data_IF_487732606278
#
_entry.id   IF_487732606278
#
_cell.length_a   1.000
_cell.length_b   1.000
_cell.length_c   1.000
_cell.angle_alpha   90.00
_cell.angle_beta   90.00
_cell.angle_gamma   90.00
#
_symmetry.space_group_name_H-M   'P 1'
#
loop_
_entity.id
_entity.type
_entity.pdbx_description
1 polymer ?
#
# COMPACT_ATOMS: atom_id res chain seq x y z
N UNK A 1 16.39 59.76 -22.05
CA UNK A 1 17.22 60.88 -20.84
C UNK A 1 18.26 59.66 -20.44
N UNK A 2 19.79 59.76 -20.76
CA UNK A 2 20.96 58.98 -20.33
C UNK A 2 21.10 57.38 -19.80
N UNK A 3 21.59 56.73 -20.34
CA UNK A 3 23.09 57.14 -20.61
C UNK A 3 23.89 56.58 -19.25
N UNK A 4 25.08 55.62 -19.33
CA UNK A 4 26.19 55.43 -18.82
C UNK A 4 26.30 54.24 -18.10
N UNK A 5 27.00 52.97 -18.92
CA UNK A 5 28.39 52.37 -19.16
C UNK A 5 28.79 52.13 -18.17
N UNK A 6 30.25 50.54 -17.88
CA UNK A 6 31.10 50.96 -18.61
C UNK A 6 31.78 49.22 -18.35
N UNK A 7 32.38 48.47 -19.12
CA UNK A 7 33.64 47.36 -18.29
C UNK A 7 33.81 46.03 -19.86
N UNK A 8 34.57 46.67 -20.55
CA UNK A 8 35.23 45.73 -21.45
C UNK A 8 36.62 45.11 -20.45
N UNK A 9 37.55 44.50 -20.95
CA UNK A 9 37.98 44.03 -22.20
C UNK A 9 38.66 42.81 -21.64
N UNK A 10 39.14 41.57 -22.82
CA UNK A 10 39.90 41.44 -23.69
C UNK A 10 41.11 40.33 -23.40
N UNK A 11 41.46 39.56 -23.63
CA UNK A 11 42.98 39.06 -24.13
C UNK A 11 43.14 37.54 -24.28
N UNK A 12 42.79 37.23 -25.24
CA UNK A 12 43.99 36.95 -26.48
C UNK A 12 44.76 35.44 -26.37
N UNK A 13 44.67 34.64 -26.84
CA UNK A 13 45.76 33.89 -27.31
C UNK A 13 47.41 33.52 -27.07
N UNK A 14 47.75 31.86 -27.27
CA UNK A 14 49.04 31.43 -27.52
C UNK A 14 49.24 30.19 -27.57
N UNK A 15 49.51 29.38 -28.87
CA UNK A 15 49.88 28.41 -29.27
C UNK A 15 51.50 28.23 -28.94
N UNK A 16 52.00 27.04 -28.84
CA UNK A 16 53.63 27.07 -28.96
C UNK A 16 54.12 25.62 -28.19
N UNK A 17 54.05 24.67 -28.15
CA UNK A 17 54.88 23.75 -29.30
C UNK A 17 56.23 23.14 -28.59
N UNK A 18 56.57 21.36 -29.14
CA UNK A 18 57.11 20.28 -28.42
C UNK A 18 58.50 21.19 -28.14
N UNK A 19 59.32 20.51 -27.11
CA UNK A 19 60.60 19.31 -27.21
C UNK A 19 60.64 18.10 -26.41
N UNK A 20 61.27 17.47 -27.28
CA UNK A 20 61.51 15.88 -26.75
C UNK A 20 62.85 15.52 -26.66
N UNK A 21 62.69 14.69 -24.93
CA UNK A 21 63.88 13.56 -25.19
C UNK A 21 63.85 12.72 -24.32
N UNK A 22 64.19 11.62 -25.53
CA UNK A 22 65.36 10.33 -25.20
C UNK A 22 64.83 9.28 -24.18
N UNK A 23 64.08 8.08 -24.77
CA UNK A 23 64.33 6.96 -25.21
C UNK A 23 65.49 6.10 -23.46
N UNK A 24 64.86 5.27 -22.97
CA UNK A 24 65.32 3.97 -22.61
C UNK A 24 64.67 2.58 -22.77
N UNK A 25 64.77 1.44 -23.83
CA UNK A 25 63.92 0.59 -24.11
C UNK A 25 64.39 -0.55 -23.25
N UNK A 26 63.26 -0.97 -22.30
CA UNK A 26 63.74 -2.66 -21.59
C UNK A 26 62.83 -3.75 -21.78
N UNK A 27 63.26 -4.73 -22.14
CA UNK A 27 62.42 -5.81 -22.75
C UNK A 27 61.03 -5.88 -22.02
N UNK A 28 59.97 -5.97 -22.62
CA UNK A 28 58.35 -6.75 -22.12
C UNK A 28 58.54 -7.97 -21.44
N UNK A 29 58.22 -8.11 -20.28
CA UNK A 29 58.09 -9.02 -19.80
C UNK A 29 55.92 -9.66 -20.15
N UNK A 30 56.04 -10.54 -19.99
CA UNK A 30 54.62 -11.05 -20.47
C UNK A 30 53.84 -10.65 -19.45
N UNK A 31 53.08 -9.61 -19.21
CA UNK A 31 51.88 -9.58 -17.67
C UNK A 31 50.81 -10.65 -18.14
N UNK A 32 51.07 -11.28 -17.57
CA UNK A 32 49.70 -12.45 -17.08
C UNK A 32 48.43 -11.80 -16.87
N UNK A 33 47.48 -11.80 -17.63
CA UNK A 33 46.10 -11.20 -17.99
C UNK A 33 45.61 -11.70 -16.50
N UNK A 34 45.23 -10.50 -15.11
CA UNK A 34 44.43 -11.00 -14.23
C UNK A 34 42.98 -11.19 -14.55
N UNK A 35 42.11 -11.85 -13.72
CA UNK A 35 40.86 -12.85 -14.15
C UNK A 35 40.53 -11.46 -13.40
N UNK A 36 39.29 -11.25 -14.09
CA UNK A 36 38.13 -9.89 -13.75
C UNK A 36 37.64 -10.35 -12.91
N UNK A 37 37.73 -9.14 -11.86
CA UNK A 37 37.36 -9.18 -10.44
C UNK A 37 35.66 -9.25 -11.13
N UNK A 38 35.03 -10.37 -10.65
CA UNK A 38 33.15 -10.40 -10.96
C UNK A 38 32.88 -9.49 -10.00
N UNK A 39 32.08 -8.59 -10.19
CA UNK A 39 31.42 -7.62 -9.86
C UNK A 39 30.36 -8.30 -8.23
N UNK A 40 30.40 -7.64 -7.11
CA UNK A 40 29.57 -8.69 -6.34
C UNK A 40 28.18 -8.58 -6.49
N UNK A 41 27.99 -10.09 -6.85
CA UNK A 41 26.38 -10.28 -6.44
C UNK A 41 25.93 -9.76 -5.50
N UNK A 42 25.01 -9.00 -5.31
CA UNK A 42 23.99 -7.98 -4.57
C UNK A 42 23.53 -9.10 -3.61
N UNK A 43 23.97 -8.91 -2.57
CA UNK A 43 23.46 -9.45 -1.14
C UNK A 43 21.94 -9.41 -1.21
N UNK A 44 21.01 -10.77 -0.85
CA UNK A 44 19.37 -10.43 -0.71
C UNK A 44 19.24 -9.34 0.14
N UNK A 45 18.56 -8.06 -0.15
CA UNK A 45 18.35 -7.21 0.38
C UNK A 45 17.51 -7.60 2.24
N UNK A 46 17.84 -7.37 3.32
CA UNK A 46 17.25 -7.80 4.43
C UNK A 46 15.40 -7.75 3.99
N UNK A 47 15.05 -8.30 4.96
CA UNK A 47 13.43 -8.34 4.64
C UNK A 47 12.68 -6.89 5.01
N UNK A 48 13.54 -6.09 6.21
CA UNK A 48 13.35 -5.00 6.48
C UNK A 48 13.11 -4.25 5.04
N UNK A 49 14.78 -3.87 4.32
CA UNK A 49 14.72 -3.06 2.87
C UNK A 49 14.23 -3.39 1.98
N UNK A 50 13.65 -5.07 1.82
CA UNK A 50 12.74 -5.39 0.60
C UNK A 50 11.40 -4.45 0.37
N UNK A 51 11.02 -4.54 1.59
CA UNK A 51 8.91 -4.14 1.73
C UNK A 51 9.70 -1.91 1.96
N UNK A 52 10.62 -1.77 2.52
CA UNK A 52 10.87 -0.90 2.38
C UNK A 52 11.01 -0.16 0.68
N UNK A 53 11.57 -0.56 0.16
CA UNK A 53 11.95 -0.96 -1.51
C UNK A 53 10.70 -0.72 -2.41
N UNK A 54 9.67 -1.76 -1.95
CA UNK A 54 8.47 -1.58 -2.30
C UNK A 54 7.61 -0.48 -1.96
N UNK A 55 7.45 -0.04 -0.76
CA UNK A 55 6.88 1.57 -0.72
C UNK A 55 7.64 2.52 -1.53
N UNK A 56 9.08 2.42 -1.59
CA UNK A 56 9.72 3.78 -1.87
C UNK A 56 9.66 3.50 -3.55
N UNK A 57 8.99 1.99 -4.28
CA UNK A 57 8.75 1.92 -5.46
C UNK A 57 8.93 3.07 -6.78
N UNK A 58 9.42 3.37 -7.54
CA UNK A 58 9.18 4.18 -8.92
C UNK A 58 7.71 3.96 -9.54
N UNK A 59 7.08 2.81 -9.41
CA UNK A 59 5.73 2.80 -10.19
C UNK A 59 4.54 3.18 -9.26
N UNK A 60 4.84 3.24 -7.98
CA UNK A 60 4.02 4.16 -6.87
C UNK A 60 3.86 5.65 -7.71
N UNK A 61 2.44 6.03 -7.68
CA UNK A 61 2.15 7.26 -7.86
C UNK A 61 2.27 8.50 -7.14
N UNK A 62 2.77 9.79 -7.27
CA UNK A 62 3.30 10.98 -6.05
C UNK A 62 2.03 10.85 -5.08
N UNK A 63 0.97 10.87 -6.22
CA UNK A 63 -0.19 10.75 -5.15
C UNK A 63 -0.03 9.96 -4.20
N UNK A 64 -0.47 8.56 -4.82
CA UNK A 64 -0.16 7.09 -3.36
C UNK A 64 0.92 7.31 -2.92
N UNK A 65 2.37 7.79 -3.09
CA UNK A 65 3.22 7.86 -1.82
C UNK A 65 2.72 9.04 -0.98
N UNK A 66 2.20 10.30 -1.47
CA UNK A 66 1.90 11.17 -0.46
C UNK A 66 1.06 10.68 0.71
N UNK A 67 0.18 9.56 0.15
CA UNK A 67 -0.42 8.79 1.32
C UNK A 67 0.36 8.22 2.46
N UNK A 68 1.35 8.04 2.22
CA UNK A 68 2.14 7.20 3.23
C UNK A 68 2.68 7.67 4.29
N UNK A 69 2.95 8.94 4.37
CA UNK A 69 2.96 10.08 5.83
C UNK A 69 1.43 9.71 6.78
N UNK A 70 0.40 9.02 6.22
CA UNK A 70 -0.67 8.76 7.26
C UNK A 70 -1.20 7.34 7.10
N UNK A 71 -0.78 6.40 6.22
CA UNK A 71 -0.67 4.79 6.24
C UNK A 71 0.05 4.05 6.46
N UNK A 72 1.18 4.58 7.02
CA UNK A 72 2.55 3.94 7.34
C UNK A 72 2.28 2.54 7.11
N UNK A 73 2.94 2.43 5.62
CA UNK A 73 2.67 0.97 5.34
C UNK A 73 3.89 0.09 5.82
N UNK A 74 4.66 0.73 6.23
CA UNK A 74 6.25 -0.28 6.26
C UNK A 74 5.83 -0.61 7.76
N UNK A 75 4.99 0.38 8.42
CA UNK A 75 5.08 0.48 10.03
C UNK A 75 3.90 -0.62 9.96
N UNK A 76 2.64 -0.73 9.29
CA UNK A 76 1.43 -1.15 9.38
C UNK A 76 1.94 -2.52 9.02
N UNK A 77 2.69 -2.97 8.14
CA UNK A 77 2.66 -4.07 7.36
C UNK A 77 3.66 -4.94 8.50
N UNK A 78 4.50 -4.11 8.75
CA UNK A 78 5.80 -4.81 9.94
C UNK A 78 5.12 -5.41 11.04
N UNK A 79 4.01 -4.46 11.75
CA UNK A 79 3.00 -4.79 13.00
C UNK A 79 2.26 -6.41 12.44
N UNK A 80 1.51 -6.49 11.42
CA UNK A 80 0.62 -7.80 11.16
C UNK A 80 1.70 -8.42 10.90
N UNK A 81 3.30 -8.29 10.67
CA UNK A 81 4.18 -9.28 10.76
C UNK A 81 4.47 -9.93 9.36
N UNK A 82 4.24 -9.41 8.24
CA UNK A 82 4.33 -9.25 6.73
C UNK A 82 6.44 -9.87 6.69
N UNK A 83 6.46 -10.98 6.17
CA UNK A 83 7.95 -11.79 5.98
C UNK A 83 7.84 -12.01 4.60
N UNK A 84 9.13 -12.40 3.89
CA UNK A 84 9.50 -12.94 2.67
C UNK A 84 9.02 -14.15 2.56
N UNK A 85 8.23 -14.53 1.17
CA UNK A 85 7.97 -15.83 0.75
C UNK A 85 6.47 -16.00 1.26
N UNK A 86 5.72 -15.40 2.46
CA UNK A 86 4.55 -15.01 2.90
C UNK A 86 3.49 -15.94 1.50
N UNK A 87 2.51 -16.28 1.37
CA UNK A 87 1.02 -16.22 0.89
C UNK A 87 0.33 -14.93 1.88
N UNK A 88 -0.33 -14.11 1.04
CA UNK A 88 -1.12 -12.86 0.91
C UNK A 88 -2.44 -12.99 0.55
N UNK A 89 -3.79 -12.70 1.65
CA UNK A 89 -4.95 -12.20 0.78
C UNK A 89 -4.96 -10.71 0.99
N UNK A 90 -5.44 -9.96 0.56
CA UNK A 90 -6.00 -8.90 -0.19
C UNK A 90 -7.45 -8.28 -0.26
N UNK A 91 -8.42 -8.24 0.42
CA UNK A 91 -9.38 -8.14 0.54
C UNK A 91 -10.21 -6.82 -0.04
N UNK A 92 -10.20 -7.20 -1.46
CA UNK A 92 -11.06 -5.80 -1.72
C UNK A 92 -10.02 -4.45 -2.07
N UNK A 93 -9.42 -4.56 -2.87
CA UNK A 93 -7.41 -4.07 -2.90
C UNK A 93 -8.06 -2.43 -3.84
N UNK A 94 -9.34 -2.19 -4.26
CA UNK A 94 -10.06 -0.92 -4.43
C UNK A 94 -8.64 -0.71 -6.04
N UNK A 95 -8.21 0.65 -5.96
CA UNK A 95 -7.39 0.43 -7.14
C UNK A 95 -6.05 0.09 -6.96
N UNK A 96 -5.82 -0.17 -5.81
CA UNK A 96 -4.40 -1.24 -5.22
C UNK A 96 -3.47 -0.39 -4.83
N UNK A 97 -3.62 0.28 -3.96
CA UNK A 97 -2.94 1.33 -3.02
C UNK A 97 -2.02 0.09 -2.37
N UNK A 98 -2.40 -0.51 -1.77
CA UNK A 98 -1.62 -1.78 -0.82
C UNK A 98 -1.21 -3.01 -1.66
N UNK A 99 -1.79 -2.87 -3.14
CA UNK A 99 -1.42 -4.19 -3.97
C UNK A 99 0.08 -3.69 -4.72
N UNK A 100 0.33 -2.25 -4.54
CA UNK A 100 1.48 -1.52 -5.56
C UNK A 100 2.74 -1.49 -4.30
N UNK A 101 2.47 -2.00 -3.24
CA UNK A 101 3.56 -2.92 -1.61
C UNK A 101 3.30 -4.03 -2.16
N UNK A 102 2.35 -4.76 -1.76
CA UNK A 102 2.31 -6.53 -1.81
C UNK A 102 3.16 -7.17 -2.64
N UNK A 103 1.84 -6.76 -3.89
CA UNK A 103 2.91 -7.35 -4.92
C UNK A 103 4.21 -7.38 -5.44
N UNK A 104 4.94 -6.27 -5.51
CA UNK A 104 6.13 -6.07 -5.60
C UNK A 104 7.16 -6.95 -4.98
N UNK A 105 6.95 -6.64 -3.34
CA UNK A 105 7.56 -7.43 -2.34
C UNK A 105 7.14 -8.73 -1.95
N UNK A 106 5.99 -9.23 -2.30
CA UNK A 106 6.05 -10.47 -2.25
C UNK A 106 6.62 -11.07 -3.72
N UNK A 107 6.87 -11.01 -5.17
CA UNK A 107 7.22 -11.21 -6.38
C UNK A 107 9.12 -11.13 -6.23
N UNK A 108 9.48 -10.08 -5.37
CA UNK A 108 10.71 -10.17 -5.25
C UNK A 108 11.19 -11.21 -4.10
N UNK A 109 10.34 -11.84 -3.32
CA UNK A 109 10.62 -12.29 -1.97
C UNK A 109 9.82 -13.85 -2.07
N UNK A 110 9.62 -14.00 -3.39
CA UNK A 110 9.03 -15.87 -3.53
C UNK A 110 7.57 -15.56 -2.87
N UNK A 111 7.18 -14.84 -2.19
CA UNK A 111 5.57 -15.13 -2.19
C UNK A 111 4.47 -15.06 -3.20
N UNK A 112 3.20 -15.00 -2.88
CA UNK A 112 2.35 -15.44 -3.27
C UNK A 112 0.92 -14.30 -2.81
N UNK A 113 0.18 -13.65 -3.80
CA UNK A 113 -0.94 -12.76 -3.42
C UNK A 113 -1.60 -13.02 -3.84
N UNK A 114 -2.93 -13.15 -3.43
CA UNK A 114 -4.13 -13.40 -3.68
C UNK A 114 -5.23 -11.63 -3.77
N UNK A 115 -5.54 -11.59 -4.37
CA UNK A 115 -6.32 -10.28 -4.23
C UNK A 115 -7.53 -10.78 -4.47
N UNK A 116 -8.20 -10.70 -3.29
CA UNK A 116 -9.93 -11.38 -3.28
C UNK A 116 -10.99 -9.71 -3.52
N UNK A 117 -10.70 -9.30 -5.09
CA UNK A 117 -11.50 -8.52 -5.66
C UNK A 117 -12.99 -8.37 -5.71
N UNK A 118 -13.65 -7.51 -5.55
CA UNK A 118 -15.24 -7.06 -6.00
C UNK A 118 -15.52 -8.54 -6.67
N UNK A 119 -16.62 -9.33 -5.93
CA UNK A 119 -17.74 -9.56 -7.36
C UNK A 119 -18.56 -9.05 -8.25
N UNK A 120 -17.90 -9.10 -9.22
CA UNK A 120 -18.81 -8.40 -10.51
C UNK A 120 -20.58 -8.83 -10.04
N UNK A 121 -21.26 -7.68 -9.82
CA UNK A 121 -22.56 -7.70 -10.11
C UNK A 121 -23.70 -6.94 -11.21
N UNK A 122 -22.59 -6.29 -11.49
CA UNK A 122 -23.08 -4.65 -11.99
C UNK A 122 -21.88 -4.19 -13.12
N UNK A 123 -22.12 -3.20 -14.12
CA UNK A 123 -21.11 -2.81 -15.48
C UNK A 123 -20.15 -2.22 -14.55
N UNK A 124 -20.84 -0.80 -13.11
CA UNK A 124 -19.46 -0.52 -12.44
C UNK A 124 -18.29 -1.75 -11.59
N UNK A 125 -19.10 -2.07 -11.47
CA UNK A 125 -17.90 -3.40 -10.13
C UNK A 125 -17.17 -4.10 -11.28
N UNK A 126 -17.80 -4.13 -12.86
CA UNK A 126 -16.76 -5.21 -13.69
C UNK A 126 -16.04 -4.04 -14.43
N UNK A 127 -16.15 -2.89 -14.64
CA UNK A 127 -15.29 -1.63 -15.12
C UNK A 127 -13.78 -1.78 -13.36
N UNK A 128 -14.01 -1.83 -12.31
CA UNK A 128 -13.26 -2.02 -11.53
C UNK A 128 -12.61 -2.76 -11.58
N UNK A 129 -13.15 -4.09 -11.31
CA UNK A 129 -12.41 -5.14 -11.33
C UNK A 129 -11.45 -5.36 -13.34
N UNK A 130 -11.41 -4.65 -14.11
CA UNK A 130 -11.36 -4.89 -15.24
C UNK A 130 -9.99 -3.87 -15.15
N UNK A 131 -10.53 -2.84 -14.37
CA UNK A 131 -9.10 -1.56 -14.17
C UNK A 131 -8.05 -2.38 -13.40
N UNK A 132 -8.09 -2.89 -12.49
CA UNK A 132 -7.47 -3.30 -11.80
C UNK A 132 -6.60 -4.79 -12.57
N UNK A 133 -7.76 -5.77 -13.06
CA UNK A 133 -6.60 -6.61 -14.04
C UNK A 133 -5.57 -6.05 -14.70
N UNK A 134 -6.25 -5.29 -15.69
CA UNK A 134 -5.54 -4.35 -16.78
C UNK A 134 -4.20 -3.33 -16.34
N UNK A 135 -4.33 -3.13 -14.94
CA UNK A 135 -3.08 -2.72 -14.18
C UNK A 135 -1.69 -3.64 -13.79
N UNK A 136 -2.29 -4.91 -13.48
CA UNK A 136 -1.54 -5.50 -13.16
C UNK A 136 -0.42 -6.38 -14.62
N UNK A 137 -1.58 -6.23 -15.12
CA UNK A 137 -1.49 -6.80 -16.96
C UNK A 137 -0.46 -5.94 -17.44
N UNK A 138 0.09 -4.91 -17.17
CA UNK A 138 0.31 -3.35 -17.57
C UNK A 138 1.91 -3.54 -17.37
N UNK A 139 2.44 -4.19 -16.19
CA UNK A 139 3.86 -4.09 -15.52
C UNK A 139 3.81 -5.54 -14.75
N UNK A 140 3.87 -6.62 -15.23
CA UNK A 140 3.82 -8.38 -15.01
C UNK A 140 5.19 -8.29 -14.63
N UNK A 141 6.11 -7.33 -15.05
CA UNK A 141 7.27 -7.37 -14.19
C UNK A 141 7.89 -7.01 -12.80
N UNK A 142 6.27 -5.59 -12.38
CA UNK A 142 6.51 -5.40 -11.15
C UNK A 142 5.63 -6.28 -10.03
N UNK A 143 4.57 -6.33 -10.96
CA UNK A 143 3.52 -7.00 -9.80
C UNK A 143 3.79 -8.74 -10.06
N UNK A 144 4.31 -9.27 -10.51
CA UNK A 144 4.48 -10.89 -10.85
C UNK A 144 3.01 -11.75 -10.86
N UNK A 145 2.77 -12.75 -10.47
CA UNK A 145 1.77 -13.50 -10.55
C UNK A 145 0.35 -13.40 -9.17
N UNK A 146 0.17 -12.03 -9.65
CA UNK A 146 -0.92 -11.93 -8.73
C UNK A 146 -2.44 -12.50 -9.22
N UNK A 147 -2.86 -13.76 -8.06
CA UNK A 147 -4.38 -14.72 -8.39
C UNK A 147 -5.28 -13.36 -8.04
N UNK A 148 -5.85 -12.94 -9.12
CA UNK A 148 -7.29 -12.43 -8.87
C UNK A 148 -8.25 -13.29 -8.70
N UNK A 149 -9.31 -13.13 -7.65
CA UNK A 149 -9.66 -14.26 -6.95
C UNK A 149 -11.11 -13.25 -6.81
N UNK A 150 -12.61 -13.68 -6.51
CA UNK A 150 -13.52 -12.93 -6.24
C UNK A 150 -14.22 -12.92 -4.44
N UNK A 151 -14.33 -11.57 -3.86
CA UNK A 151 -15.14 -11.69 -2.41
C UNK A 151 -16.66 -10.88 -2.74
N UNK A 152 -17.46 -11.33 -2.35
CA UNK A 152 -18.95 -10.96 -2.46
C UNK A 152 -20.20 -12.17 -2.21
N UNK A 153 -21.21 -11.63 -2.03
CA UNK A 153 -22.40 -11.84 -1.68
C UNK A 153 -22.48 -14.18 -1.98
N UNK A 154 -21.98 -14.51 -3.14
CA UNK A 154 -21.98 -15.75 -3.86
C UNK A 154 -21.02 -15.83 -4.23
N UNK A 155 -19.26 -15.16 -3.79
CA UNK A 155 -18.23 -16.00 -4.36
C UNK A 155 -18.17 -16.90 -3.69
N UNK A 156 -17.30 -18.04 -4.96
CA UNK A 156 -16.42 -18.95 -4.07
C UNK A 156 -15.03 -18.64 -2.72
N UNK A 157 -14.02 -19.76 -2.86
CA UNK A 157 -12.71 -19.13 -1.89
C UNK A 157 -11.79 -18.42 -2.67
N UNK A 158 -11.50 -17.38 -1.56
CA UNK A 158 -10.82 -16.51 -1.72
C UNK A 158 -9.19 -16.36 -2.22
N UNK A 159 -8.80 -17.54 -1.71
CA UNK A 159 -7.78 -18.40 -1.67
C UNK A 159 -7.78 -19.89 -1.31
N UNK A 160 -7.40 -21.09 -1.91
CA UNK A 160 -7.13 -22.41 -1.36
C UNK A 160 -7.12 -22.26 0.05
N UNK A 161 -8.06 -23.28 1.13
CA UNK A 161 -8.41 -22.99 2.11
C UNK A 161 -6.86 -23.46 2.95
N UNK A 162 -6.70 -22.77 3.80
CA UNK A 162 -5.44 -23.32 4.67
C UNK A 162 -4.03 -22.78 4.31
N UNK A 163 -4.09 -21.80 3.12
CA UNK A 163 -3.05 -21.96 2.49
C UNK A 163 -2.03 -20.21 2.64
N UNK A 164 -2.85 -19.35 3.21
CA UNK A 164 -2.28 -18.23 3.80
C UNK A 164 -1.92 -17.82 4.68
N UNK A 165 -0.68 -17.26 4.93
CA UNK A 165 0.16 -17.20 6.18
C UNK A 165 -0.66 -15.47 6.61
N UNK A 166 -1.12 -14.46 5.79
CA UNK A 166 -2.00 -13.60 6.13
C UNK A 166 -3.00 -12.80 5.56
N UNK A 167 -4.13 -12.63 5.93
CA UNK A 167 -5.16 -12.04 5.30
C UNK A 167 -5.12 -10.50 5.74
N UNK A 168 -5.92 -9.43 4.57
CA UNK A 168 -5.93 -8.09 4.74
C UNK A 168 -7.00 -7.30 4.81
N UNK A 169 -7.48 -6.97 5.83
CA UNK A 169 -8.97 -6.06 5.77
C UNK A 169 -9.11 -4.63 5.84
N UNK A 170 -8.37 -4.04 4.89
CA UNK A 170 -8.16 -2.70 5.06
C UNK A 170 -9.07 -1.57 4.39
N UNK A 171 -9.59 -0.90 5.25
CA UNK A 171 -10.43 -0.07 4.97
C UNK A 171 -11.79 -0.33 4.24
N UNK A 172 -12.13 -1.32 4.58
CA UNK A 172 -13.74 -2.40 3.62
C UNK A 172 -14.62 -3.08 4.86
N UNK A 173 -14.17 -2.93 5.81
CA UNK A 173 -15.35 -3.26 6.97
C UNK A 173 -16.72 -2.57 6.78
N UNK A 174 -16.29 -1.47 7.21
CA UNK A 174 -17.95 -1.24 6.75
C UNK A 174 -18.51 -1.10 5.33
N UNK A 175 -18.01 -1.17 4.51
CA UNK A 175 -18.56 -1.81 3.44
C UNK A 175 -19.25 -2.74 3.32
N UNK A 176 -19.10 -3.85 3.73
CA UNK A 176 -19.14 -5.39 4.33
C UNK A 176 -20.31 -5.20 5.10
N UNK A 177 -20.05 -4.23 6.59
CA UNK A 177 -21.20 -4.12 7.16
C UNK A 177 -22.50 -3.55 6.37
N UNK A 178 -22.58 -2.90 5.53
CA UNK A 178 -23.06 -1.84 4.77
C UNK A 178 -23.63 -3.13 3.97
N UNK A 179 -23.12 -3.86 3.25
CA UNK A 179 -23.44 -4.61 2.19
C UNK A 179 -24.27 -6.42 2.83
N UNK A 180 -24.48 -5.98 4.28
CA UNK A 180 -24.63 -7.50 4.74
C UNK A 180 -23.65 -8.85 4.96
N UNK A 181 -22.35 -8.56 4.51
CA UNK A 181 -21.44 -9.84 3.73
C UNK A 181 -20.51 -9.61 4.64
N UNK A 182 -20.49 -9.00 6.61
CA UNK A 182 -19.13 -8.82 7.10
C UNK A 182 -18.94 -10.46 7.44
N UNK A 183 -19.73 -11.03 8.23
CA UNK A 183 -19.93 -12.42 8.48
C UNK A 183 -19.23 -13.15 7.42
N UNK A 184 -19.20 -13.09 6.42
CA UNK A 184 -18.85 -14.17 5.36
C UNK A 184 -17.60 -13.35 5.09
N UNK A 185 -16.91 -12.41 5.36
CA UNK A 185 -15.54 -12.02 5.11
C UNK A 185 -15.08 -12.62 6.05
N UNK A 186 -15.02 -12.28 7.29
CA UNK A 186 -14.06 -13.39 8.33
C UNK A 186 -14.28 -14.35 8.39
N UNK A 187 -15.18 -15.28 7.63
CA UNK A 187 -15.25 -17.07 7.67
C UNK A 187 -14.97 -17.22 6.23
N UNK A 188 -14.73 -16.45 5.35
CA UNK A 188 -13.27 -16.71 4.30
C UNK A 188 -12.03 -16.43 4.26
N UNK A 189 -11.77 -15.17 5.49
CA UNK A 189 -10.80 -14.98 5.89
C UNK A 189 -10.09 -16.21 6.68
N UNK A 190 -10.48 -16.81 7.74
CA UNK A 190 -10.62 -17.42 8.68
C UNK A 190 -9.93 -19.23 7.49
N UNK A 191 -11.22 -19.45 6.70
CA UNK A 191 -10.60 -20.52 5.85
C UNK A 191 -9.77 -20.85 4.84
N UNK A 192 -9.65 -19.45 4.71
CA UNK A 192 -8.23 -19.12 3.59
C UNK A 192 -6.80 -19.43 4.78
N UNK A 193 -6.69 -18.81 5.97
CA UNK A 193 -5.61 -18.92 6.74
C UNK A 193 -5.43 -20.20 7.27
N UNK A 194 -3.83 -20.73 7.42
CA UNK A 194 -3.08 -21.58 8.36
C UNK A 194 -3.85 -21.41 9.55
N UNK A 195 -3.43 -22.21 9.83
CA UNK A 195 -3.41 -22.65 11.56
C UNK A 195 -2.02 -21.35 12.20
N UNK A 196 -2.60 -20.35 12.98
CA UNK A 196 -1.25 -19.51 13.52
C UNK A 196 -1.60 -18.30 12.30
N UNK A 197 -1.88 -18.04 11.70
CA UNK A 197 -2.09 -16.93 10.55
C UNK A 197 -2.57 -15.59 11.22
N UNK A 198 -2.24 -14.41 10.73
CA UNK A 198 -2.59 -13.38 11.09
C UNK A 198 -3.99 -13.09 9.72
N UNK A 199 -4.81 -12.31 10.88
CA UNK A 199 -5.85 -11.51 10.20
C UNK A 199 -5.37 -9.87 10.84
N UNK A 200 -4.82 -9.00 9.55
CA UNK A 200 -4.39 -7.54 10.08
C UNK A 200 -5.97 -7.06 9.41
N UNK A 201 -6.58 -6.00 10.38
CA UNK A 201 -7.56 -5.48 10.24
C UNK A 201 -6.61 -3.69 10.25
N UNK A 202 -6.78 -2.76 9.57
CA UNK A 202 -6.96 -1.06 9.49
C UNK A 202 -8.21 -0.82 9.02
N UNK A 203 -9.09 0.27 10.00
CA UNK A 203 -10.57 0.44 9.27
C UNK A 203 -10.72 2.04 10.37
N UNK A 204 -11.24 2.77 10.02
CA UNK A 204 -11.87 3.71 10.52
C UNK A 204 -12.25 3.44 12.03
N UNK A 205 -12.14 4.48 12.65
CA UNK A 205 -12.10 3.92 13.87
C UNK A 205 -13.18 5.06 14.46
N UNK A 206 -14.62 4.89 15.45
CA UNK A 206 -15.75 5.61 15.77
C UNK A 206 -15.25 5.86 17.34
N UNK A 207 -15.67 6.94 18.34
CA UNK A 207 -15.19 7.54 19.42
C UNK A 207 -15.75 5.96 20.22
N UNK A 208 -15.19 6.03 20.82
CA UNK A 208 -15.45 5.27 22.32
C UNK A 208 -16.79 5.23 23.21
N UNK A 209 -17.19 4.22 23.59
CA UNK A 209 -18.65 4.14 23.94
C UNK A 209 -19.60 4.28 23.25
N UNK A 210 -19.96 4.57 21.92
CA UNK A 210 -21.22 4.65 21.46
C UNK A 210 -21.18 3.58 20.93
N UNK A 211 -22.77 3.53 20.27
CA UNK A 211 -23.54 2.58 20.00
C UNK A 211 -22.80 2.35 18.25
N UNK A 212 -22.35 0.79 18.20
CA UNK A 212 -22.42 0.40 16.85
C UNK A 212 -23.41 1.01 15.74
N UNK A 213 -23.59 1.65 14.77
CA UNK A 213 -24.19 1.70 13.75
C UNK A 213 -24.05 0.63 12.87
N UNK A 214 -25.39 -0.37 13.14
CA UNK A 214 -25.03 -1.64 12.01
C UNK A 214 -24.67 -1.74 11.10
N UNK A 215 -24.73 -0.32 9.98
CA UNK A 215 -24.74 -0.26 8.48
C UNK A 215 -23.13 0.87 8.50
N UNK A 216 -22.63 0.94 9.66
CA UNK A 216 -21.78 2.24 9.25
C UNK A 216 -21.82 3.12 8.08
N UNK A 217 -23.22 3.46 8.57
CA UNK A 217 -23.30 4.58 7.64
C UNK A 217 -22.62 6.18 7.25
N UNK A 218 -21.67 6.10 8.57
CA UNK A 218 -20.58 7.57 8.30
C UNK A 218 -19.27 7.28 7.80
N UNK A 219 -19.41 5.79 8.02
CA UNK A 219 -17.76 4.70 7.49
C UNK A 219 -17.44 4.39 8.37
N UNK A 220 -17.53 5.02 9.84
CA UNK A 220 -16.52 4.99 11.60
C UNK A 220 -16.61 3.40 11.92
N UNK A 221 -16.33 2.79 12.73
CA UNK A 221 -16.89 1.35 12.89
C UNK A 221 -15.93 1.52 14.77
N UNK A 222 -16.41 1.04 15.72
CA UNK A 222 -16.31 0.63 16.59
C UNK A 222 -15.09 -0.30 16.54
N UNK A 223 -13.56 -0.07 16.98
CA UNK A 223 -12.87 -1.22 17.69
C UNK A 223 -13.70 -2.40 18.09
N UNK A 224 -14.56 -2.15 19.28
CA UNK A 224 -15.01 -2.97 20.42
C UNK A 224 -15.48 -4.14 19.29
N UNK A 225 -16.56 -3.72 18.53
CA UNK A 225 -17.42 -4.37 17.76
C UNK A 225 -16.46 -5.45 16.35
N UNK A 226 -15.68 -4.68 15.82
CA UNK A 226 -14.62 -5.38 14.73
C UNK A 226 -13.75 -6.54 15.77
N UNK A 227 -13.26 -6.04 16.40
CA UNK A 227 -13.29 -7.48 17.70
C UNK A 227 -13.65 -8.35 18.28
N UNK A 228 -15.11 -8.04 18.34
CA UNK A 228 -16.09 -9.33 18.63
C UNK A 228 -15.96 -9.76 16.90
N UNK A 229 -16.81 -9.55 16.16
CA UNK A 229 -16.75 -10.17 15.17
C UNK A 229 -15.72 -10.87 14.84
N UNK A 230 -14.37 -10.77 14.61
CA UNK A 230 -13.59 -11.56 14.32
C UNK A 230 -13.51 -12.41 15.62
N UNK A 231 -13.81 -12.70 16.71
CA UNK A 231 -13.87 -13.45 17.71
C UNK A 231 -14.69 -14.29 17.66
N UNK A 232 -16.10 -13.78 16.92
CA UNK A 232 -17.55 -14.76 16.76
C UNK A 232 -17.15 -15.45 15.40
N UNK A 233 -15.86 -15.24 14.60
CA UNK A 233 -15.25 -16.56 13.68
C UNK A 233 -14.72 -16.95 14.10
N UNK A 234 -14.13 -17.29 15.47
CA UNK A 234 -12.83 -18.27 15.73
C UNK A 234 -11.61 -17.16 16.20
N UNK A 235 -11.37 -16.14 15.70
CA UNK A 235 -9.94 -15.30 15.36
C UNK A 235 -9.70 -14.95 17.44
N UNK A 236 -8.32 -14.66 17.63
CA UNK A 236 -8.19 -14.15 18.59
C UNK A 236 -7.39 -12.79 18.64
N UNK A 237 -7.69 -11.72 19.50
CA UNK A 237 -6.81 -10.49 19.23
C UNK A 237 -5.65 -10.66 19.90
N UNK A 238 -4.07 -10.55 19.15
CA UNK A 238 -3.04 -10.72 19.49
C UNK A 238 -2.27 -9.13 20.11
N UNK A 239 -2.69 -8.43 18.94
CA UNK A 239 -2.29 -6.76 19.39
C UNK A 239 -3.11 -5.90 18.81
N UNK A 240 -2.85 -4.55 19.53
CA UNK A 240 -3.83 -3.82 18.73
C UNK A 240 -2.68 -2.15 18.44
N UNK A 241 -2.33 -1.72 17.65
CA UNK A 241 -1.80 -0.43 17.40
C UNK A 241 -2.19 0.87 17.33
N UNK A 242 -1.75 1.71 17.86
CA UNK A 242 -2.03 3.68 16.96
C UNK A 242 -1.36 3.97 16.01
N UNK A 243 -0.51 3.04 15.46
CA UNK A 243 0.06 3.08 14.26
C UNK A 243 -0.18 4.21 13.12
N UNK A 244 -1.89 4.11 13.02
CA UNK A 244 -3.07 4.83 12.48
C UNK A 244 -3.93 5.37 13.09
N UNK A 245 -3.63 6.12 14.11
CA UNK A 245 -4.36 7.22 14.65
C UNK A 245 -4.07 8.25 14.34
N UNK A 246 -5.03 8.97 14.59
CA UNK A 246 -5.50 10.60 14.02
C UNK A 246 -6.27 11.40 15.31
N UNK A 247 -5.73 11.86 16.19
CA UNK A 247 -6.34 12.81 17.32
C UNK A 247 -6.47 13.61 16.66
N UNK A 248 -6.74 14.63 15.39
CA UNK A 248 -7.16 15.32 14.78
C UNK A 248 -9.01 15.21 14.33
N UNK A 249 -8.93 13.89 13.96
CA UNK A 249 -10.16 13.32 13.97
C UNK A 249 -11.61 12.88 14.71
N UNK A 250 -12.48 13.87 14.31
CA UNK A 250 -13.39 14.28 15.47
C UNK A 250 -14.68 13.31 15.19
N UNK A 251 -14.14 12.71 14.14
CA UNK A 251 -15.52 11.26 13.60
C UNK A 251 -17.03 12.53 13.33
N UNK A 252 -16.90 13.57 13.25
CA UNK A 252 -18.24 14.45 13.22
C UNK A 252 -18.17 15.22 11.86
N UNK A 253 -18.46 14.81 10.89
CA UNK A 253 -17.89 15.73 9.45
C UNK A 253 -19.36 15.41 8.56
N UNK A 254 -19.78 16.34 7.82
CA UNK A 254 -20.87 16.47 6.89
C UNK A 254 -21.13 14.96 6.22
N UNK A 255 -20.28 14.78 5.90
CA UNK A 255 -20.26 13.31 4.55
C UNK A 255 -19.46 12.12 5.13
N UNK A 256 -19.47 12.22 6.78
CA UNK A 256 -19.11 10.60 7.50
C UNK A 256 -17.14 10.92 7.31
N UNK A 257 -17.05 10.11 7.15
CA UNK A 257 -15.32 9.84 6.99
C UNK A 257 -14.91 10.12 5.52
N UNK A 258 -15.66 10.19 4.78
CA UNK A 258 -15.75 10.46 3.29
C UNK A 258 -16.11 12.00 2.96
N UNK A 259 -15.66 12.88 3.48
CA UNK A 259 -15.22 14.02 3.64
C UNK A 259 -13.84 14.68 4.03
N UNK A 260 -13.34 13.40 4.95
CA UNK A 260 -11.80 13.67 4.54
C UNK A 260 -11.70 13.04 3.19
N UNK A 261 -9.79 13.12 3.32
CA UNK A 261 -8.81 12.84 2.06
C UNK A 261 -8.81 11.22 2.62
N UNK A 262 -8.89 10.83 1.10
CA UNK A 262 -8.67 10.93 0.08
C UNK A 262 -9.99 11.32 -0.75
N UNK A 263 -11.07 10.99 0.29
CA UNK A 263 -12.37 11.32 -1.21
C UNK A 263 -12.95 13.03 -1.09
N UNK A 264 -12.67 13.49 -0.01
CA UNK A 264 -12.93 14.99 -0.11
C UNK A 264 -14.07 15.12 -0.67
N UNK A 265 -15.25 14.57 -0.16
CA UNK A 265 -16.84 15.04 -0.31
C UNK A 265 -17.31 15.97 0.06
N UNK A 266 -17.61 16.66 -0.50
CA UNK A 266 -18.67 17.87 -0.72
C UNK A 266 -19.91 17.99 -0.52
N UNK A 267 -20.40 16.89 -1.08
CA UNK A 267 -22.10 16.88 -1.47
C UNK A 267 -22.41 15.52 -0.47
N UNK A 268 -23.75 15.31 -0.53
CA UNK A 268 -23.96 13.59 -0.13
C UNK A 268 -23.72 12.56 -1.48
N UNK A 269 -23.63 11.44 -0.89
CA UNK A 269 -23.60 10.33 -2.24
C UNK A 269 -24.62 10.36 -3.18
N UNK A 270 -23.70 10.17 -4.43
CA UNK A 270 -24.79 10.54 -5.79
C UNK A 270 -25.43 12.07 -5.86
N UNK A 271 -25.13 12.53 -5.60
CA UNK A 271 -25.33 14.23 -5.54
C UNK A 271 -23.87 14.86 -5.85
N UNK A 272 -24.17 15.99 -7.20
CA UNK A 272 -22.89 16.48 -7.44
C UNK A 272 -21.84 17.01 -6.26
N UNK A 273 -20.69 17.67 -6.82
CA UNK A 273 -20.22 18.59 -5.67
C UNK A 273 -20.45 19.98 -5.66
N UNK A 274 -20.97 20.42 -3.94
CA UNK A 274 -21.18 21.37 -3.80
C UNK A 274 -20.06 22.65 -4.33
N UNK A 275 -20.42 23.43 -4.91
CA UNK A 275 -19.74 24.67 -5.35
C UNK A 275 -18.88 25.27 -3.78
N UNK A 276 -17.59 25.76 -4.01
CA UNK A 276 -17.58 26.54 -2.65
C UNK A 276 -17.76 25.89 -1.62
N UNK A 277 -17.75 24.41 -1.26
CA UNK A 277 -17.86 23.37 -0.19
C UNK A 277 -16.17 24.08 0.33
N UNK A 278 -15.76 24.31 1.87
CA UNK A 278 -14.21 24.60 2.19
C UNK A 278 -13.89 23.44 2.67
N UNK A 279 -13.45 22.92 2.09
CA UNK A 279 -12.01 21.49 2.32
C UNK A 279 -11.21 22.17 3.09
N UNK A 280 -10.26 23.50 4.11
CA UNK A 280 -9.48 23.81 4.36
C UNK A 280 -9.18 23.34 5.78
N UNK A 281 -10.43 23.21 6.70
CA UNK A 281 -10.23 22.69 8.35
C UNK A 281 -10.03 20.83 7.93
N UNK A 282 -10.68 20.23 6.57
CA UNK A 282 -11.13 18.73 7.04
C UNK A 282 -9.54 18.29 5.87
N UNK A 283 -8.87 19.10 4.98
CA UNK A 283 -7.51 18.67 5.03
C UNK A 283 -6.39 18.92 6.35
N UNK A 284 -6.36 19.67 6.75
CA UNK A 284 -5.74 19.98 7.86
C UNK A 284 -5.94 18.82 8.75
N UNK A 285 -6.82 17.88 8.99
CA UNK A 285 -7.25 16.57 9.68
C UNK A 285 -5.92 15.84 8.71
N UNK A 286 -6.09 15.50 7.54
CA UNK A 286 -5.61 14.39 6.65
C UNK A 286 -6.61 13.01 6.95
N UNK A 287 -6.00 12.02 6.76
CA UNK A 287 -7.11 10.89 6.75
C UNK A 287 -7.29 10.47 8.17
N UNK A 288 -8.74 9.99 8.20
CA UNK A 288 -9.14 9.52 9.03
C UNK A 288 -8.46 8.63 10.52
N UNK A 289 -8.70 8.87 11.72
CA UNK A 289 -8.37 7.95 12.58
C UNK A 289 -8.77 6.49 12.02
N UNK A 290 -7.78 5.63 12.52
CA UNK A 290 -8.00 4.64 11.79
C UNK A 290 -7.59 3.45 13.18
N UNK A 291 -8.39 2.42 13.90
CA UNK A 291 -8.10 1.15 14.48
C UNK A 291 -6.78 0.33 13.59
N UNK A 292 -5.78 -0.36 14.71
CA UNK A 292 -4.88 -1.30 13.46
C UNK A 292 -4.59 -2.57 14.75
N UNK A 293 -5.47 -3.67 13.87
CA UNK A 293 -5.73 -4.98 15.15
C UNK A 293 -4.94 -6.07 14.13
N UNK A 294 -4.14 -6.73 14.64
CA UNK A 294 -3.64 -8.00 14.75
C UNK A 294 -4.29 -8.83 15.45
N UNK A 295 -5.22 -10.02 14.81
CA UNK A 295 -5.76 -10.62 15.19
C UNK A 295 -4.88 -12.50 14.22
N UNK A 296 -5.05 -13.17 14.86
CA UNK A 296 -4.86 -14.75 14.56
C UNK A 296 -5.53 -15.67 14.80
N UNK A 297 -5.65 -16.75 13.76
CA UNK A 297 -6.14 -17.96 13.64
C UNK A 297 -5.19 -19.10 14.89
N UNK A 298 -6.18 -19.08 15.59
CA UNK A 298 -5.48 -20.19 16.96
C UNK A 298 -4.77 -21.46 16.08
N UNK A 299 -3.88 -22.38 16.66
CA UNK A 299 -2.99 -23.54 16.01
C UNK A 299 -4.09 -24.71 16.59
#
# INVERSE_FOLDING_TARGET
MQSFSSGASRRLFLMGAASATLAACGPKAPEKKAPAAEAPKAKPAAPSDALADAVAGAWRSPEAKARDAWRHPVETLTFFGLKPGMTVVEFWPGAGWYTDILAPFLAQTKGRLYAANLQPADPASIQIVDAYKAKLAASPKIYGDVAVTAFGPTSGEVAPAGSADMVLFLRNLHNWMAAGIVDKAFRDAFAALKPGGVLGIEEHRAAPGGVQDVVSENGYVQQAYAIQLAKEAGFVLAEASEINANPKDTKDHPFGVWTLPPTRLSSERGEPPKPGFDHAKYDAIGESDRMTLKLVKPK
#
